data_IF_966035536919
#
_entry.id   IF_966035536919
#
_cell.length_a   1.000
_cell.length_b   1.000
_cell.length_c   1.000
_cell.angle_alpha   90.00
_cell.angle_beta   90.00
_cell.angle_gamma   90.00
#
_symmetry.space_group_name_H-M   'P 1'
#
loop_
_entity.id
_entity.type
_entity.pdbx_description
1 polymer ?
#
# COMPACT_ATOMS: atom_id res chain seq x y z
N UNK A 1 0.75 -12.99 -4.77
CA UNK A 1 -0.73 -13.26 -5.97
C UNK A 1 -0.09 -13.93 -6.91
N UNK A 2 -0.90 -15.07 -7.34
CA UNK A 2 -0.58 -15.91 -8.70
C UNK A 2 -2.02 -16.01 -9.25
N UNK A 3 -1.56 -16.71 -10.83
CA UNK A 3 -2.67 -16.68 -11.54
C UNK A 3 -2.82 -18.08 -11.84
N UNK A 4 -4.24 -18.18 -11.56
CA UNK A 4 -4.84 -19.73 -11.80
C UNK A 4 -4.20 -21.08 -12.39
N UNK A 5 -4.08 -20.06 -13.39
CA UNK A 5 -3.71 -21.12 -15.14
C UNK A 5 -2.52 -21.72 -14.89
N UNK A 6 -1.72 -21.20 -14.34
CA UNK A 6 -0.11 -22.07 -14.07
C UNK A 6 0.26 -22.03 -12.85
N UNK A 7 -0.50 -21.40 -11.92
CA UNK A 7 0.41 -21.06 -10.47
C UNK A 7 1.37 -21.14 -9.78
N UNK A 8 1.86 -20.11 -11.17
CA UNK A 8 2.77 -19.11 -10.93
C UNK A 8 2.89 -17.69 -10.09
N UNK A 9 3.77 -17.87 -9.20
CA UNK A 9 3.77 -16.22 -8.14
C UNK A 9 4.35 -15.40 -9.35
N UNK A 10 3.36 -14.29 -9.43
CA UNK A 10 3.80 -13.05 -10.20
C UNK A 10 3.30 -12.03 -9.50
N UNK A 11 3.57 -11.94 -7.87
CA UNK A 11 4.09 -11.38 -6.91
C UNK A 11 3.31 -11.38 -5.85
N UNK A 12 3.32 -10.52 -4.82
CA UNK A 12 2.86 -10.45 -3.59
C UNK A 12 1.55 -9.40 -3.28
N UNK A 13 1.14 -9.15 -2.29
CA UNK A 13 0.26 -8.56 -1.95
C UNK A 13 -0.13 -8.63 -0.41
N UNK A 14 -0.07 -7.48 0.77
CA UNK A 14 -0.24 -8.24 2.11
C UNK A 14 -0.63 -6.99 2.84
N UNK A 15 -1.14 -6.64 3.89
CA UNK A 15 -1.03 -6.39 4.86
C UNK A 15 -0.43 -6.87 6.04
N UNK A 16 0.65 -6.09 7.17
CA UNK A 16 1.31 -6.32 7.61
C UNK A 16 1.91 -5.04 9.23
N UNK A 17 2.08 -5.70 9.64
CA UNK A 17 2.24 -4.04 10.72
C UNK A 17 3.85 -3.58 10.41
N UNK A 18 3.70 -2.48 10.70
CA UNK A 18 5.03 -1.77 10.39
C UNK A 18 5.84 -2.02 11.93
N UNK A 19 7.26 -1.63 11.29
CA UNK A 19 8.55 -1.92 12.37
C UNK A 19 9.30 -0.74 12.11
N UNK A 20 8.69 0.62 12.34
CA UNK A 20 9.33 1.94 11.47
C UNK A 20 9.36 2.80 13.15
N UNK A 21 9.59 2.53 13.83
CA UNK A 21 9.39 3.06 15.21
C UNK A 21 10.55 4.18 15.08
N UNK A 22 10.65 5.19 15.29
CA UNK A 22 9.64 6.43 15.45
C UNK A 22 8.83 6.80 15.00
N UNK A 23 9.34 6.88 13.16
CA UNK A 23 8.62 7.03 12.06
C UNK A 23 7.10 7.27 12.40
N UNK A 24 6.69 5.72 12.33
CA UNK A 24 5.45 5.50 12.32
C UNK A 24 4.86 4.76 13.98
N UNK A 25 3.73 5.12 14.53
CA UNK A 25 3.71 4.42 15.58
C UNK A 25 3.67 2.41 16.26
N UNK A 26 3.83 2.27 17.10
CA UNK A 26 3.65 1.03 17.15
C UNK A 26 2.13 0.69 16.57
N UNK A 27 2.02 -0.60 16.22
CA UNK A 27 0.50 -0.91 15.98
C UNK A 27 -0.13 -0.49 14.46
N UNK A 28 0.64 0.46 13.80
CA UNK A 28 0.48 0.79 12.77
C UNK A 28 0.32 -0.40 11.32
N UNK A 29 -0.48 -0.54 10.94
CA UNK A 29 -0.44 -1.53 9.58
C UNK A 29 -0.52 -1.16 8.10
N UNK A 30 0.74 -1.33 7.31
CA UNK A 30 0.88 -0.89 6.25
C UNK A 30 0.06 -1.95 5.32
N UNK A 31 -0.18 -1.52 4.12
CA UNK A 31 -0.08 -2.61 2.72
C UNK A 31 0.77 -2.26 1.60
N UNK A 32 0.81 -3.79 1.21
CA UNK A 32 2.49 -3.20 0.16
C UNK A 32 2.24 -4.46 -0.61
N UNK A 33 2.36 -4.58 -1.52
CA UNK A 33 2.88 -4.44 -2.96
C UNK A 33 4.23 -5.12 -3.50
N UNK A 34 4.16 -6.52 -4.78
CA UNK A 34 5.54 -6.07 -5.71
C UNK A 34 4.73 -7.38 -6.67
N UNK A 35 4.84 -7.01 -8.14
CA UNK A 35 4.68 -7.21 -8.73
C UNK A 35 5.32 -7.36 -10.03
N UNK A 36 5.86 -8.51 -10.82
CA UNK A 36 6.40 -8.71 -11.90
C UNK A 36 5.95 -7.90 -12.91
N UNK A 37 7.21 -6.91 -13.33
CA UNK A 37 7.27 -5.95 -14.67
C UNK A 37 6.03 -6.54 -15.65
N UNK A 38 6.06 -7.55 -16.02
CA UNK A 38 4.65 -8.03 -17.24
C UNK A 38 3.49 -8.00 -17.09
N UNK A 39 3.26 -8.23 -15.57
CA UNK A 39 2.14 -8.06 -15.14
C UNK A 39 1.26 -6.79 -14.78
N UNK A 40 2.24 -5.55 -14.62
CA UNK A 40 1.81 -4.82 -14.41
C UNK A 40 0.82 -3.95 -15.32
N UNK A 41 -0.15 -3.14 -15.08
CA UNK A 41 -0.66 -2.72 -16.07
C UNK A 41 -2.11 -3.11 -16.20
N UNK A 42 -2.57 -4.25 -15.61
CA UNK A 42 -3.68 -5.59 -15.90
C UNK A 42 -4.81 -5.07 -14.74
N UNK A 43 -4.51 -4.36 -13.37
CA UNK A 43 -5.22 -4.04 -12.77
C UNK A 43 -5.38 -5.71 -11.33
N UNK A 44 -3.64 -5.63 -11.40
CA UNK A 44 -3.69 -7.21 -10.49
C UNK A 44 -3.81 -6.99 -9.24
N UNK A 45 -2.68 -5.47 -8.79
CA UNK A 45 -2.10 -5.13 -7.71
C UNK A 45 -3.52 -4.58 -7.61
N UNK A 46 -4.05 -3.37 -8.44
CA UNK A 46 -5.26 -2.77 -7.39
C UNK A 46 -6.41 -3.63 -7.10
N UNK A 47 -6.47 -4.69 -8.24
CA UNK A 47 -7.26 -5.45 -7.39
C UNK A 47 -6.91 -6.13 -6.26
N UNK A 48 -6.23 -6.76 -5.86
CA UNK A 48 -5.31 -7.40 -4.57
C UNK A 48 -5.89 -6.43 -3.44
N UNK A 49 -5.04 -5.18 -3.73
CA UNK A 49 -4.89 -4.26 -2.73
C UNK A 49 -6.56 -3.67 -2.00
N UNK A 50 -7.63 -3.79 -3.02
CA UNK A 50 -8.83 -3.33 -2.96
C UNK A 50 -9.52 -4.60 -2.06
N UNK A 51 -9.24 -5.73 -2.37
CA UNK A 51 -9.59 -6.61 -1.78
C UNK A 51 -8.67 -6.60 0.38
N UNK A 52 -7.67 -6.59 -0.07
CA UNK A 52 -6.78 -7.09 1.32
C UNK A 52 -7.18 -5.33 2.09
N UNK A 53 -8.21 -4.35 1.66
CA UNK A 53 -8.65 -2.92 2.68
C UNK A 53 -9.76 -3.53 3.10
N UNK A 54 -10.57 -4.10 2.22
CA UNK A 54 -11.83 -4.65 2.24
C UNK A 54 -11.84 -5.72 3.74
N UNK A 55 -10.50 -6.66 3.48
CA UNK A 55 -10.65 -7.32 4.62
C UNK A 55 -10.19 -6.57 5.76
N UNK A 56 -9.25 -5.79 5.64
CA UNK A 56 -8.37 -5.06 7.02
C UNK A 56 -9.31 -4.02 7.81
N UNK A 57 -10.72 -3.83 6.82
CA UNK A 57 -11.69 -2.92 7.60
C UNK A 57 -12.69 -3.69 7.88
N UNK A 58 -13.45 -3.90 7.27
CA UNK A 58 -14.49 -5.16 7.59
C UNK A 58 -14.03 -6.53 8.72
N UNK A 59 -12.87 -7.28 7.97
CA UNK A 59 -13.03 -8.25 9.28
C UNK A 59 -12.16 -8.23 10.51
N UNK A 60 -11.21 -7.55 9.42
CA UNK A 60 -10.16 -7.33 11.01
C UNK A 60 -10.45 -5.74 11.58
N UNK A 61 -11.19 -5.26 11.36
CA UNK A 61 -11.77 -4.04 12.31
C UNK A 61 -10.56 -2.71 12.46
N UNK A 62 -9.86 -2.67 11.21
CA UNK A 62 -8.88 -1.32 11.82
C UNK A 62 -9.10 -0.15 11.14
N UNK A 63 -8.80 0.49 11.65
CA UNK A 63 -8.84 2.04 11.78
C UNK A 63 -8.73 3.36 10.84
N UNK A 64 -6.98 2.39 10.30
CA UNK A 64 -6.39 2.98 9.26
C UNK A 64 -5.12 2.12 8.55
N UNK A 65 -4.87 2.46 7.53
CA UNK A 65 -4.04 1.26 6.58
C UNK A 65 -3.34 2.55 6.15
N UNK A 66 -1.60 2.43 6.24
CA UNK A 66 -0.64 3.36 5.47
C UNK A 66 0.11 2.88 4.01
N UNK A 67 0.24 2.85 3.07
CA UNK A 67 1.44 2.48 2.24
C UNK A 67 2.63 3.55 2.06
N UNK A 68 3.90 3.06 1.68
CA UNK A 68 5.32 4.14 2.03
C UNK A 68 5.74 3.62 0.41
N UNK A 69 5.99 4.40 -0.33
CA UNK A 69 7.01 4.21 -1.81
C UNK A 69 8.01 4.88 -1.70
N UNK A 70 8.86 4.95 -2.44
CA UNK A 70 10.09 6.37 -2.88
C UNK A 70 9.65 7.23 -3.66
N UNK A 71 9.22 8.17 -3.95
CA UNK A 71 8.98 9.15 -4.81
C UNK A 71 8.71 8.74 -6.53
N UNK A 72 10.11 8.32 -6.80
CA UNK A 72 10.11 7.80 -7.97
C UNK A 72 9.62 6.67 -8.36
N UNK A 73 8.53 5.82 -7.47
CA UNK A 73 8.13 4.99 -8.12
C UNK A 73 6.26 4.79 -8.27
N UNK A 74 6.16 5.59 -9.34
CA UNK A 74 4.89 6.02 -9.72
C UNK A 74 4.13 4.69 -9.71
N UNK A 75 4.19 3.67 -10.33
CA UNK A 75 3.33 2.54 -10.06
C UNK A 75 2.84 2.01 -8.82
N UNK A 76 3.47 2.35 -7.57
CA UNK A 76 2.87 1.69 -6.70
C UNK A 76 1.94 3.39 -5.79
N UNK A 77 2.55 4.41 -6.24
CA UNK A 77 1.70 5.73 -6.28
C UNK A 77 0.40 6.13 -6.73
N UNK A 78 0.68 5.30 -7.73
CA UNK A 78 -0.75 5.46 -8.65
C UNK A 78 -1.63 4.27 -8.17
N UNK A 79 -1.38 2.50 -7.29
CA UNK A 79 -2.24 2.21 -7.04
C UNK A 79 -2.73 2.44 -5.82
N UNK A 80 -2.10 3.29 -5.11
CA UNK A 80 -2.43 3.56 -3.38
C UNK A 80 -3.21 4.78 -3.92
N UNK A 81 -3.45 5.93 -4.96
CA UNK A 81 -4.50 6.52 -5.10
C UNK A 81 -5.66 5.96 -5.83
N UNK A 82 -5.26 4.75 -6.62
CA UNK A 82 -6.90 4.09 -7.22
C UNK A 82 -7.27 3.40 -6.26
N UNK A 83 -6.82 2.92 -4.86
CA UNK A 83 -7.60 2.02 -3.91
C UNK A 83 -7.77 3.13 -2.73
N UNK A 84 -8.01 5.11 -3.37
CA UNK A 84 -8.70 5.33 -2.32
C UNK A 84 -7.52 6.04 -1.11
N UNK A 85 -6.50 5.70 -0.97
CA UNK A 85 -5.27 6.26 -0.27
C UNK A 85 -5.11 8.19 -0.59
N UNK A 86 -4.89 8.74 0.09
CA UNK A 86 -4.51 9.72 0.08
C UNK A 86 -3.02 10.59 0.40
N UNK A 87 -1.98 11.21 -0.21
CA UNK A 87 -1.01 11.59 0.29
C UNK A 87 -0.72 12.35 1.49
N UNK A 88 -0.09 12.24 2.48
CA UNK A 88 0.12 12.27 4.18
C UNK A 88 1.40 13.18 4.02
N UNK A 89 1.75 14.59 3.81
CA UNK A 89 3.04 14.58 3.74
C UNK A 89 3.94 15.16 5.07
N UNK A 90 2.89 15.03 5.85
CA UNK A 90 3.32 15.09 7.12
C UNK A 90 4.18 13.94 8.24
N UNK A 91 3.83 12.71 7.30
CA UNK A 91 4.07 11.61 7.93
C UNK A 91 5.10 11.03 7.01
N UNK A 92 5.80 11.86 5.95
CA UNK A 92 7.30 11.11 5.25
C UNK A 92 8.29 11.06 6.18
N UNK A 93 8.98 10.05 6.00
CA UNK A 93 9.84 9.56 6.62
C UNK A 93 11.12 9.22 5.91
N UNK A 94 12.47 9.26 6.06
CA UNK A 94 13.25 8.65 5.90
C UNK A 94 13.46 6.96 6.07
N UNK A 95 13.83 5.84 5.38
CA UNK A 95 13.59 5.03 5.76
C UNK A 95 14.82 4.30 6.30
N UNK A 96 14.66 4.01 7.90
CA UNK A 96 16.18 3.15 8.59
C UNK A 96 16.94 2.01 8.22
N UNK A 97 16.05 1.60 7.29
CA UNK A 97 16.44 0.34 6.70
C UNK A 97 17.42 0.83 5.35
N UNK A 98 17.05 1.60 4.40
CA UNK A 98 18.06 1.98 3.18
C UNK A 98 19.60 2.29 3.83
N UNK A 99 20.34 1.83 2.67
CA UNK A 99 21.67 2.27 3.20
C UNK A 99 22.05 3.71 2.64
N UNK A 100 22.75 4.44 3.81
CA UNK A 100 23.08 5.83 3.43
C UNK A 100 23.69 6.22 2.18
N UNK A 101 24.32 5.26 1.30
CA UNK A 101 24.99 5.36 0.15
C UNK A 101 24.05 5.30 -0.89
N UNK A 102 22.72 5.33 -0.55
CA UNK A 102 21.52 4.85 -1.86
C UNK A 102 20.43 6.28 -1.35
N UNK A 103 20.82 7.63 -1.92
CA UNK A 103 19.83 8.49 -1.05
C UNK A 103 18.72 8.89 -1.99
N UNK A 104 18.60 8.00 -3.38
CA UNK A 104 17.52 8.29 -4.20
C UNK A 104 16.00 6.99 -3.31
N UNK A 105 16.90 6.54 -2.83
CA UNK A 105 15.93 5.34 -1.76
C UNK A 105 15.57 5.83 -0.39
N UNK A 106 16.00 6.65 -0.08
CA UNK A 106 16.33 7.11 2.12
C UNK A 106 14.28 7.54 2.23
N UNK A 107 14.24 8.56 1.14
CA UNK A 107 13.19 9.60 1.62
C UNK A 107 11.89 8.51 1.14
N UNK A 108 11.09 8.17 1.49
CA UNK A 108 9.64 7.31 1.19
C UNK A 108 8.59 8.81 1.25
N UNK A 109 7.51 8.60 0.77
CA UNK A 109 5.91 9.40 0.79
C UNK A 109 5.23 8.31 1.28
N UNK A 110 4.31 8.71 2.31
CA UNK A 110 3.37 7.73 3.07
C UNK A 110 2.17 8.60 2.54
N UNK A 111 0.93 7.44 2.43
CA UNK A 111 -0.32 7.89 1.79
C UNK A 111 -0.69 6.56 2.77
N UNK A 112 -2.37 7.32 3.31
CA UNK A 112 -3.10 6.53 4.20
C UNK A 112 -4.60 6.54 3.59
N UNK A 113 -5.19 5.74 4.30
CA UNK A 113 -6.71 5.62 4.41
C UNK A 113 -7.09 5.24 5.55
N UNK A 114 -8.51 5.78 6.03
CA UNK A 114 -8.79 5.27 7.08
C UNK A 114 -9.98 5.04 6.96
N UNK A 115 -10.60 3.59 8.18
CA UNK A 115 -12.16 3.26 7.89
C UNK A 115 -12.95 3.81 7.19
N UNK A 116 -13.28 5.69 7.83
CA UNK A 116 -13.99 6.03 6.95
C UNK A 116 -14.30 6.97 5.86
N UNK A 117 -12.79 6.96 5.59
CA UNK A 117 -12.26 7.17 4.21
C UNK A 117 -12.73 6.20 3.13
N UNK A 118 -12.46 4.85 3.86
CA UNK A 118 -12.42 4.23 2.76
C UNK A 118 -14.03 3.26 2.39
N UNK A 119 -15.04 3.58 3.75
CA UNK A 119 -16.43 3.09 3.08
C UNK A 119 -16.98 4.67 2.06
N UNK A 120 -16.44 5.81 2.34
CA UNK A 120 -16.97 6.86 1.52
C UNK A 120 -16.64 6.35 0.17
N UNK A 121 -15.06 5.85 -0.12
CA UNK A 121 -14.65 5.56 -1.76
C UNK A 121 -15.32 4.24 -2.35
N UNK A 122 -15.31 3.23 -1.72
CA UNK A 122 -16.11 2.13 -1.99
C UNK A 122 -17.50 2.74 -2.05
N UNK A 123 -18.23 3.31 -1.87
CA UNK A 123 -19.64 3.74 -1.92
C UNK A 123 -19.52 4.46 -2.90
N UNK A 124 -19.09 5.73 -3.41
CA UNK A 124 -18.62 6.06 -4.62
C UNK A 124 -18.56 5.24 -5.96
N UNK A 125 -17.70 4.17 -5.67
CA UNK A 125 -16.71 2.74 -6.45
C UNK A 125 -18.45 1.90 -7.13
N UNK A 126 -18.83 1.54 -5.75
CA UNK A 126 -20.18 1.36 -6.08
C UNK A 126 -21.60 1.65 -6.80
N UNK A 127 -21.58 2.95 -7.22
CA UNK A 127 -22.34 3.32 -7.83
C UNK A 127 -22.20 3.74 -9.16
#
# INVERSE_FOLDING_TARGET
VALKADDRPIGFCGLALTDLEPHLPKGTVEIGWRLATPFWGKGYVTEAASALLRYGFEDRGLSEVVSFAVPANTRSTAVMQRIGMHRDPSRDFDHPRVPTDQPALIRHVLYAISAEEWRAHRSKAGT
#
